data_IF_182498838174
#
_entry.id   IF_182498838174
#
_cell.length_a   1.000
_cell.length_b   1.000
_cell.length_c   1.000
_cell.angle_alpha   90.00
_cell.angle_beta   90.00
_cell.angle_gamma   90.00
#
_symmetry.space_group_name_H-M   'P 1'
#
loop_
_entity.id
_entity.type
_entity.pdbx_description
1 polymer ?
#
# COMPACT_ATOMS: atom_id res chain seq x y z
N UNK A 1 5.20 10.68 20.42
CA UNK A 1 5.71 8.98 20.24
C UNK A 1 4.90 8.48 19.33
N UNK A 2 5.34 8.07 18.10
CA UNK A 2 4.46 7.49 16.97
C UNK A 2 4.81 5.95 17.80
N UNK A 3 3.52 5.41 18.18
CA UNK A 3 3.96 3.79 18.57
C UNK A 3 4.15 3.16 16.66
N UNK A 4 5.13 3.39 16.60
CA UNK A 4 5.95 1.50 15.85
C UNK A 4 5.45 0.31 16.30
N UNK A 5 3.94 0.42 16.65
CA UNK A 5 3.68 -1.13 16.82
C UNK A 5 3.38 -2.04 15.59
N UNK A 6 4.26 -2.15 15.34
CA UNK A 6 4.77 -3.74 14.35
C UNK A 6 3.56 -3.94 13.89
N UNK A 7 3.32 -3.80 12.84
CA UNK A 7 2.58 -4.54 11.61
C UNK A 7 3.13 -5.96 11.72
N UNK A 8 2.88 -7.02 13.02
CA UNK A 8 3.75 -7.51 13.35
C UNK A 8 4.39 -8.53 12.17
N UNK A 9 5.24 -9.57 12.48
CA UNK A 9 5.75 -10.42 11.12
C UNK A 9 4.99 -11.01 10.68
N UNK A 10 3.52 -11.25 11.24
CA UNK A 10 2.67 -11.97 10.61
C UNK A 10 1.45 -11.90 10.04
N UNK A 11 1.62 -10.37 9.98
CA UNK A 11 0.47 -9.95 8.91
C UNK A 11 0.45 -9.60 7.92
N UNK A 12 1.41 -9.16 7.35
CA UNK A 12 1.99 -8.80 5.69
C UNK A 12 2.47 -9.93 4.91
N UNK A 13 2.38 -11.18 4.99
CA UNK A 13 2.12 -11.89 4.15
C UNK A 13 1.34 -12.82 4.18
N UNK A 14 0.19 -12.45 5.25
CA UNK A 14 -1.47 -12.91 5.39
C UNK A 14 -2.05 -11.78 4.33
N UNK A 15 -1.35 -10.33 4.46
CA UNK A 15 -2.49 -9.47 3.61
C UNK A 15 -1.87 -9.84 2.00
N UNK A 16 -0.61 -10.12 1.41
CA UNK A 16 0.06 -10.64 0.49
C UNK A 16 -1.37 -11.71 -0.01
N UNK A 17 -1.00 -12.71 0.59
CA UNK A 17 -1.89 -13.94 0.32
C UNK A 17 -3.28 -13.76 0.35
N UNK A 18 -3.99 -12.56 1.06
CA UNK A 18 -5.35 -12.35 0.99
C UNK A 18 -5.90 -11.67 -0.12
N UNK A 19 -4.80 -10.95 -0.60
CA UNK A 19 -4.59 -10.33 -2.25
C UNK A 19 -3.87 -10.51 -3.52
N UNK A 20 -3.63 -12.36 -2.90
CA UNK A 20 -3.69 -13.08 -4.16
C UNK A 20 -5.11 -13.42 -5.23
N UNK A 21 -5.90 -13.24 -4.66
CA UNK A 21 -7.06 -13.39 -5.22
C UNK A 21 -7.35 -12.03 -6.04
N UNK A 22 -6.91 -11.44 -5.82
CA UNK A 22 -6.96 -9.78 -6.46
C UNK A 22 -5.73 -9.02 -7.06
N UNK A 23 -5.16 -9.47 -8.38
CA UNK A 23 -3.95 -9.17 -8.65
C UNK A 23 -3.71 -7.92 -9.02
N UNK A 24 -4.80 -6.93 -8.84
CA UNK A 24 -4.77 -5.38 -9.18
C UNK A 24 -4.31 -5.18 -8.26
N UNK A 25 -5.02 -5.49 -7.14
CA UNK A 25 -4.91 -4.82 -5.05
C UNK A 25 -3.40 -5.09 -5.07
N UNK A 26 -2.96 -6.17 -5.21
CA UNK A 26 -1.36 -6.79 -5.34
C UNK A 26 -0.73 -6.10 -5.82
N UNK A 27 -1.13 -5.74 -7.05
CA UNK A 27 0.03 -4.94 -8.15
C UNK A 27 0.28 -3.67 -7.58
N UNK A 28 -0.89 -2.90 -7.11
CA UNK A 28 -0.87 -1.32 -6.34
C UNK A 28 0.08 -1.71 -5.19
N UNK A 29 -0.12 -2.69 -4.41
CA UNK A 29 1.12 -2.80 -3.01
C UNK A 29 2.52 -2.93 -3.28
N UNK A 30 2.56 -3.62 -4.65
CA UNK A 30 3.98 -3.35 -5.23
C UNK A 30 4.45 -2.30 -5.51
N UNK A 31 3.40 -1.36 -6.21
CA UNK A 31 4.02 0.27 -6.80
C UNK A 31 4.47 0.73 -5.13
N UNK A 32 3.23 0.79 -4.06
CA UNK A 32 3.12 1.66 -3.00
C UNK A 32 4.46 1.13 -2.16
N UNK A 33 5.26 -0.08 -2.63
CA UNK A 33 6.45 -0.61 -1.72
C UNK A 33 7.99 -0.04 -2.38
N UNK A 34 7.15 0.26 -3.95
CA UNK A 34 8.78 0.68 -4.44
C UNK A 34 8.78 2.08 -4.36
N UNK A 35 7.60 2.78 -4.20
CA UNK A 35 7.19 4.26 -4.34
C UNK A 35 6.54 4.77 -3.01
N UNK A 36 7.13 5.70 -1.84
CA UNK A 36 6.24 6.53 -1.37
C UNK A 36 5.58 6.89 -1.13
N UNK A 37 5.75 7.78 -3.29
CA UNK A 37 4.91 8.95 -3.42
C UNK A 37 4.52 8.25 -4.78
N UNK A 38 3.28 8.07 -5.33
CA UNK A 38 2.24 7.40 -5.98
C UNK A 38 1.37 8.31 -6.70
N UNK A 39 1.64 8.90 -8.28
CA UNK A 39 0.64 9.54 -8.50
C UNK A 39 -0.14 8.73 -9.23
N UNK A 40 -1.91 9.40 -9.41
CA UNK A 40 -2.81 9.31 -9.89
C UNK A 40 -2.41 8.20 -11.16
N UNK A 41 -1.81 8.77 -11.92
CA UNK A 41 -1.34 8.69 -13.85
C UNK A 41 -0.50 7.20 -13.20
N UNK A 42 0.48 7.12 -12.64
CA UNK A 42 1.17 5.68 -12.19
C UNK A 42 0.18 4.56 -11.91
N UNK A 43 -0.87 5.00 -10.71
CA UNK A 43 -1.68 3.90 -10.71
C UNK A 43 -2.52 3.49 -12.03
N UNK A 44 -3.04 4.02 -12.34
CA UNK A 44 -3.65 3.69 -13.46
C UNK A 44 -3.17 3.02 -14.47
N UNK A 45 -1.77 3.19 -14.82
CA UNK A 45 -1.04 2.93 -15.83
C UNK A 45 -0.46 1.02 -15.48
N UNK A 46 -0.09 1.24 -14.14
CA UNK A 46 0.33 -0.34 -13.40
C UNK A 46 -1.12 -0.98 -13.23
N UNK A 47 -2.14 -0.58 -12.89
CA UNK A 47 -3.35 -1.67 -12.95
C UNK A 47 -4.11 -1.14 -14.03
N UNK A 48 -4.24 -0.83 -15.28
CA UNK A 48 -4.63 -0.93 -16.08
C UNK A 48 -6.27 -0.13 -15.97
N UNK A 49 -6.35 0.83 -15.35
CA UNK A 49 -7.82 1.14 -14.97
C UNK A 49 -7.66 2.59 -15.54
N UNK A 50 -8.96 3.13 -15.75
CA UNK A 50 -9.48 4.43 -15.52
C UNK A 50 -9.17 4.95 -13.67
N UNK A 51 -9.13 6.50 -13.97
CA UNK A 51 -8.55 7.72 -13.13
C UNK A 51 -9.34 7.43 -12.02
N UNK A 52 -11.44 6.88 -12.43
CA UNK A 52 -12.64 6.93 -11.84
C UNK A 52 -12.42 5.62 -10.63
N UNK A 53 -11.64 4.83 -11.22
CA UNK A 53 -11.58 3.61 -10.02
C UNK A 53 -10.97 3.05 -9.51
N UNK A 54 -9.53 4.31 -9.41
CA UNK A 54 -8.45 4.14 -8.01
C UNK A 54 -8.68 4.52 -7.19
N UNK A 55 -9.88 5.25 -6.43
CA UNK A 55 -10.43 5.18 -5.06
C UNK A 55 -10.66 4.10 -4.55
N UNK A 56 -11.37 3.47 -5.63
CA UNK A 56 -12.17 1.93 -5.26
C UNK A 56 -11.01 0.28 -5.20
N UNK A 57 -10.04 0.78 -5.83
CA UNK A 57 -9.11 -0.02 -5.81
C UNK A 57 -8.46 -0.19 -4.49
N UNK A 58 -7.70 1.45 -4.19
CA UNK A 58 -7.02 1.77 -2.91
C UNK A 58 -8.09 1.35 -1.95
N UNK A 59 -9.81 1.31 -2.02
CA UNK A 59 -10.65 0.71 -0.70
C UNK A 59 -10.24 -0.62 -0.74
N UNK A 60 -10.31 -1.10 -1.56
CA UNK A 60 -10.25 -2.58 -1.58
C UNK A 60 -8.82 -3.04 -0.30
N UNK A 61 -7.62 -2.47 -0.79
CA UNK A 61 -6.64 -2.65 0.09
C UNK A 61 -6.59 -2.12 0.99
N UNK A 62 -6.53 -1.20 1.43
CA UNK A 62 -7.06 -0.24 2.77
C UNK A 62 -8.21 -1.26 3.80
N UNK A 63 -8.93 -2.03 2.90
CA UNK A 63 -10.05 -3.00 4.12
C UNK A 63 -9.30 -4.25 3.81
N UNK A 64 -8.71 -4.71 3.37
CA UNK A 64 -7.64 -5.54 3.00
C UNK A 64 -7.24 -5.37 4.72
N UNK A 65 -6.02 -4.75 4.35
CA UNK A 65 -5.35 -4.31 5.93
C UNK A 65 -5.68 -3.83 7.16
N UNK A 66 -7.24 -3.48 7.42
CA UNK A 66 -8.32 -3.30 8.32
C UNK A 66 -8.24 -5.05 9.00
N UNK A 67 -8.75 -5.53 8.33
CA UNK A 67 -9.20 -7.11 8.53
C UNK A 67 -8.00 -7.63 8.93
N UNK A 68 -6.87 -7.52 8.21
CA UNK A 68 -5.37 -8.37 8.91
C UNK A 68 -5.04 -7.89 9.72
N UNK A 69 -4.53 -6.15 10.25
CA UNK A 69 -4.28 -5.50 11.11
C UNK A 69 -5.09 -5.62 12.34
N UNK A 70 -6.44 -5.35 12.32
CA UNK A 70 -7.56 -5.20 12.94
C UNK A 70 -7.59 -3.63 13.52
N UNK A 71 -6.63 -2.87 12.68
CA UNK A 71 -6.76 -1.47 13.12
C UNK A 71 -7.98 -0.74 12.19
N UNK A 72 -8.57 -0.43 12.42
CA UNK A 72 -9.97 0.16 11.81
C UNK A 72 -9.38 1.98 11.25
N UNK A 73 -8.27 2.60 11.72
CA UNK A 73 -8.01 3.65 11.38
C UNK A 73 -7.27 3.16 9.77
N UNK A 74 -8.25 4.56 9.00
CA UNK A 74 -7.53 4.90 7.75
C UNK A 74 -6.15 5.64 7.67
N UNK A 75 -5.13 5.24 8.36
CA UNK A 75 -3.89 6.35 8.22
C UNK A 75 -2.73 5.44 7.25
N UNK A 76 -2.71 4.55 6.55
CA UNK A 76 -2.06 3.97 5.65
C UNK A 76 -1.53 4.34 4.01
N UNK A 77 -2.98 5.09 3.48
CA UNK A 77 -2.65 5.82 2.59
C UNK A 77 -3.66 6.80 2.53
N UNK A 78 -2.63 8.37 2.21
CA UNK A 78 -2.93 9.28 2.57
C UNK A 78 -3.06 10.27 1.02
N UNK A 79 -3.80 10.65 0.51
CA UNK A 79 -3.78 11.69 -0.01
C UNK A 79 -3.81 13.00 -0.49
N UNK A 80 -2.73 13.56 -1.01
CA UNK A 80 -2.22 14.56 -1.17
C UNK A 80 -3.23 15.23 -2.36
N UNK A 81 -3.72 16.42 -1.96
CA UNK A 81 -4.82 17.02 -2.47
C UNK A 81 -3.94 18.00 -3.93
N UNK A 82 -2.55 18.93 -3.35
CA UNK A 82 -2.29 19.76 -4.36
C UNK A 82 -1.38 19.10 -5.04
N UNK A 83 -0.76 17.81 -5.13
CA UNK A 83 -0.09 17.38 -6.31
C UNK A 83 -0.63 15.96 -6.90
N UNK A 84 -2.11 15.69 -6.83
CA UNK A 84 -3.15 14.43 -7.00
C UNK A 84 -2.01 13.26 -6.89
N UNK A 85 -1.40 13.12 -5.55
CA UNK A 85 -0.63 11.87 -5.12
C UNK A 85 -1.18 11.30 -4.15
N UNK A 86 -1.04 10.14 -3.90
CA UNK A 86 -0.94 9.03 -2.68
C UNK A 86 0.14 8.89 -1.98
N UNK A 87 0.43 9.06 -0.92
CA UNK A 87 1.38 8.76 -0.09
C UNK A 87 1.21 7.17 0.90
N UNK A 88 1.85 6.20 0.55
CA UNK A 88 2.09 4.90 2.05
C UNK A 88 2.83 5.30 3.49
N UNK A 89 2.30 4.89 4.43
CA UNK A 89 2.93 5.23 5.43
C UNK A 89 4.11 4.30 5.67
N UNK A 90 5.67 4.88 6.25
CA UNK A 90 6.67 4.45 6.58
C UNK A 90 6.72 2.74 6.67
N UNK A 91 5.71 2.81 7.87
CA UNK A 91 5.92 1.24 8.21
C UNK A 91 5.55 0.86 7.53
N UNK A 92 4.20 0.79 7.00
CA UNK A 92 3.77 -0.69 6.29
C UNK A 92 4.71 -0.53 4.36
N UNK A 93 5.28 0.83 4.31
CA UNK A 93 6.04 0.50 3.07
C UNK A 93 7.02 -0.50 3.40
N UNK A 94 7.79 -0.16 4.60
CA UNK A 94 9.48 -1.21 4.91
C UNK A 94 9.23 -2.43 4.90
N UNK A 95 7.85 -2.58 5.62
CA UNK A 95 7.46 -4.19 5.97
C UNK A 95 6.75 -5.22 4.54
N UNK A 96 6.46 -4.43 3.68
CA UNK A 96 6.11 -4.73 2.02
C UNK A 96 7.36 -4.90 1.31
N UNK A 97 8.55 -4.22 1.32
CA UNK A 97 9.61 -3.82 1.26
C UNK A 97 10.28 -5.15 0.98
N UNK A 98 10.35 -5.51 2.26
CA UNK A 98 11.03 -6.55 2.97
C UNK A 98 10.36 -7.97 2.21
N UNK A 99 9.18 -8.22 2.17
CA UNK A 99 8.29 -9.21 1.98
C UNK A 99 8.37 -9.87 0.42
N UNK A 100 8.52 -7.97 -0.11
CA UNK A 100 8.95 -8.87 -2.03
C UNK A 100 10.07 -8.61 -2.58
N UNK A 101 11.06 -9.20 -1.44
CA UNK A 101 12.47 -9.18 -1.72
C UNK A 101 13.02 -7.67 -1.98
N UNK A 102 12.73 -6.92 -2.08
CA UNK A 102 12.88 -5.52 -2.63
C UNK A 102 13.83 -4.79 -1.64
N UNK A 103 14.97 -4.59 -2.03
CA UNK A 103 16.06 -3.53 -1.86
C UNK A 103 15.77 -2.13 -1.03
N UNK A 104 15.74 -2.63 0.25
CA UNK A 104 15.73 -1.09 0.85
C UNK A 104 16.75 -0.51 0.78
N UNK A 105 16.80 0.79 -0.50
CA UNK A 105 17.37 1.68 -1.07
C UNK A 105 17.47 2.48 0.15
N UNK A 106 18.10 2.80 1.28
CA UNK A 106 18.43 3.86 1.95
C UNK A 106 18.91 4.96 0.94
N UNK A 107 18.42 5.46 0.20
CA UNK A 107 17.87 7.00 -0.47
C UNK A 107 17.76 8.07 -0.01
N UNK A 108 18.64 8.52 1.45
CA UNK A 108 18.63 9.55 1.95
C UNK A 108 18.76 11.07 1.21
#
# INVERSE_FOLDING_TARGET
>A
MFLAEEFSKENISSLIQELQANPAALDLLKLFAEHQIVNKIQICRTISITDAEVPTRLAHVTTAIRKISGDERDHWFHWLPDTTQWTIGFGLRNALRHEFGMRVTDEY
#
